data_IF_796202075503
#
_entry.id   IF_796202075503
#
_cell.length_a   1.000
_cell.length_b   1.000
_cell.length_c   1.000
_cell.angle_alpha   90.00
_cell.angle_beta   90.00
_cell.angle_gamma   90.00
#
_symmetry.space_group_name_H-M   'P 1'
#
loop_
_entity.id
_entity.type
_entity.pdbx_description
1 polymer ?
#
# COMPACT_ATOMS: atom_id res chain seq x y z
N UNK A 1 -17.02 0.13 -4.81
CA UNK A 1 -17.54 -1.27 -3.58
C UNK A 1 -18.35 -2.07 -4.26
N UNK A 2 -19.60 -1.49 -4.96
CA UNK A 2 -20.56 -2.30 -5.07
C UNK A 2 -20.66 -3.07 -6.68
N UNK A 3 -19.67 -2.61 -7.29
CA UNK A 3 -19.26 -3.33 -8.24
C UNK A 3 -18.12 -4.58 -8.12
N UNK A 4 -17.51 -4.39 -7.38
CA UNK A 4 -16.87 -5.67 -6.85
C UNK A 4 -17.57 -6.75 -6.73
N UNK A 5 -18.41 -6.25 -5.31
CA UNK A 5 -19.00 -7.83 -4.95
C UNK A 5 -20.09 -8.11 -5.91
N UNK A 6 -20.89 -7.49 -6.87
CA UNK A 6 -21.39 -7.76 -8.26
C UNK A 6 -20.15 -8.68 -8.85
N UNK A 7 -19.02 -8.36 -8.98
CA UNK A 7 -17.78 -9.29 -9.76
C UNK A 7 -17.91 -10.47 -9.40
N UNK A 8 -17.61 -10.33 -8.07
CA UNK A 8 -17.94 -11.25 -7.33
C UNK A 8 -18.20 -12.41 -7.35
N UNK A 9 -19.95 -12.23 -7.20
CA UNK A 9 -20.55 -12.92 -6.86
C UNK A 9 -21.30 -13.92 -8.47
N UNK A 10 -20.88 -12.72 -9.72
CA UNK A 10 -20.99 -13.38 -10.96
C UNK A 10 -19.77 -14.22 -10.93
N UNK A 11 -18.65 -14.41 -10.94
CA UNK A 11 -17.68 -15.26 -10.99
C UNK A 11 -17.99 -16.50 -9.87
N UNK A 12 -18.76 -16.24 -9.07
CA UNK A 12 -18.96 -17.66 -8.32
C UNK A 12 -20.08 -18.81 -8.64
N UNK A 13 -20.55 -17.70 -10.09
CA UNK A 13 -21.67 -18.91 -10.55
C UNK A 13 -21.19 -19.95 -11.53
N UNK A 14 -21.74 -21.27 -11.34
CA UNK A 14 -21.45 -22.51 -11.69
C UNK A 14 -21.44 -22.65 -12.97
N UNK A 15 -20.62 -22.84 -13.59
CA UNK A 15 -20.60 -23.44 -15.03
C UNK A 15 -20.88 -24.90 -15.10
N UNK A 16 -20.94 -25.34 -16.30
CA UNK A 16 -21.85 -26.59 -16.40
C UNK A 16 -20.48 -27.51 -16.35
N UNK A 17 -19.67 -27.47 -16.85
CA UNK A 17 -18.08 -28.73 -17.01
C UNK A 17 -16.81 -28.11 -16.14
N UNK A 18 -16.61 -27.58 -15.24
CA UNK A 18 -15.73 -26.71 -14.77
C UNK A 18 -14.98 -27.75 -13.34
N UNK A 19 -13.84 -28.22 -13.04
CA UNK A 19 -13.65 -29.16 -12.19
C UNK A 19 -13.32 -28.25 -10.69
N UNK A 20 -13.94 -28.98 -9.48
CA UNK A 20 -14.46 -27.85 -8.66
C UNK A 20 -12.83 -27.70 -7.49
N UNK A 21 -11.81 -27.94 -8.19
CA UNK A 21 -10.51 -27.86 -7.56
C UNK A 21 -10.11 -26.43 -8.01
N UNK A 22 -10.71 -25.98 -9.17
CA UNK A 22 -9.72 -25.10 -9.97
C UNK A 22 -10.37 -23.65 -9.80
N UNK A 23 -11.84 -23.96 -9.13
CA UNK A 23 -12.65 -22.88 -8.85
C UNK A 23 -12.68 -22.27 -7.35
N UNK A 24 -12.02 -23.55 -6.42
CA UNK A 24 -11.87 -23.32 -5.30
C UNK A 24 -10.96 -22.54 -5.26
N UNK A 25 -9.81 -22.68 -5.87
CA UNK A 25 -8.44 -21.75 -6.13
C UNK A 25 -8.71 -20.48 -6.53
N UNK A 26 -9.28 -20.29 -7.59
CA UNK A 26 -9.85 -18.97 -8.09
C UNK A 26 -10.30 -18.08 -7.48
N UNK A 27 -11.50 -18.52 -6.34
CA UNK A 27 -12.30 -18.18 -5.59
C UNK A 27 -11.33 -17.41 -4.40
N UNK A 28 -11.14 -18.50 -4.24
CA UNK A 28 -10.01 -18.12 -2.43
C UNK A 28 -8.76 -17.51 -2.93
N UNK A 29 -7.71 -17.26 -3.96
CA UNK A 29 -6.84 -16.82 -3.91
C UNK A 29 -6.92 -15.19 -4.34
N UNK A 30 -8.15 -15.07 -5.20
CA UNK A 30 -8.85 -13.76 -5.66
C UNK A 30 -9.62 -12.95 -4.11
N UNK A 31 -10.42 -13.29 -3.11
CA UNK A 31 -10.65 -12.92 -2.06
C UNK A 31 -9.70 -12.66 -0.88
N UNK A 32 -8.93 -13.59 -0.68
CA UNK A 32 -7.58 -13.28 0.03
C UNK A 32 -7.21 -12.14 -0.20
N UNK A 33 -6.43 -11.65 -1.44
CA UNK A 33 -5.84 -10.65 -2.23
C UNK A 33 -7.08 -9.25 -2.01
N UNK A 34 -8.10 -9.66 -1.71
CA UNK A 34 -9.20 -8.42 -1.43
C UNK A 34 -9.03 -8.09 -0.15
N UNK A 35 -8.96 -8.93 0.57
CA UNK A 35 -9.02 -8.69 2.20
C UNK A 35 -7.95 -7.98 2.55
N UNK A 36 -6.58 -8.39 2.31
CA UNK A 36 -5.76 -8.06 2.14
C UNK A 36 -5.13 -6.48 1.95
N UNK A 37 -5.39 -6.17 0.50
CA UNK A 37 -5.73 -4.92 0.16
C UNK A 37 -6.64 -4.10 1.37
N UNK A 38 -7.76 -4.44 1.38
CA UNK A 38 -8.47 -3.68 2.38
C UNK A 38 -7.92 -3.46 3.84
N UNK A 39 -7.20 -4.49 4.58
CA UNK A 39 -6.83 -4.53 5.68
C UNK A 39 -5.26 -3.36 5.59
N UNK A 40 -4.72 -3.40 4.16
CA UNK A 40 -3.79 -2.50 4.79
C UNK A 40 -3.75 -0.94 4.31
N UNK A 41 -4.98 -0.76 3.19
CA UNK A 41 -5.88 0.24 3.64
C UNK A 41 -6.28 1.11 4.48
N UNK A 42 -7.26 0.19 5.33
CA UNK A 42 -7.30 0.32 6.92
C UNK A 42 -6.26 1.26 7.62
N UNK A 43 -5.42 -0.01 7.80
CA UNK A 43 -3.67 0.45 8.46
C UNK A 43 -3.43 2.25 8.00
N UNK A 44 -3.36 2.09 6.62
CA UNK A 44 -3.05 3.84 5.78
C UNK A 44 -3.92 5.29 6.19
N UNK A 45 -5.26 4.35 6.34
CA UNK A 45 -6.12 5.66 6.45
C UNK A 45 -6.88 6.05 7.97
N UNK A 46 -6.49 5.18 9.18
CA UNK A 46 -6.92 5.17 10.24
C UNK A 46 -5.68 5.26 11.56
N UNK A 47 -4.18 4.69 10.81
CA UNK A 47 -3.27 4.84 11.39
C UNK A 47 -1.99 5.56 10.94
N UNK A 48 -0.79 5.95 11.75
CA UNK A 48 -0.22 6.95 11.29
C UNK A 48 0.74 6.26 10.43
N UNK A 49 0.64 6.47 9.39
CA UNK A 49 1.69 5.64 7.89
C UNK A 49 2.99 5.65 8.36
N UNK A 50 3.81 6.57 9.16
CA UNK A 50 5.29 6.63 9.57
C UNK A 50 5.47 7.02 10.65
N UNK A 51 6.55 6.29 11.77
CA UNK A 51 6.80 7.03 12.41
C UNK A 51 8.24 7.55 12.34
N UNK A 52 8.47 9.02 12.46
CA UNK A 52 10.03 9.41 12.40
C UNK A 52 10.69 9.81 13.45
N UNK A 53 11.83 9.90 13.38
CA UNK A 53 12.65 10.25 14.66
C UNK A 53 13.03 11.41 14.66
N UNK A 54 12.14 11.95 15.50
CA UNK A 54 11.95 13.74 15.72
C UNK A 54 12.91 13.95 17.20
N UNK A 55 13.67 14.97 17.14
CA UNK A 55 14.29 15.48 18.23
C UNK A 55 13.12 16.14 19.46
N UNK A 56 13.65 15.74 20.67
CA UNK A 56 13.17 15.81 21.87
C UNK A 56 12.37 17.33 22.23
N UNK A 57 13.29 18.06 21.62
CA UNK A 57 12.67 19.66 21.77
C UNK A 57 11.65 20.22 20.80
N UNK A 58 11.33 19.45 20.10
CA UNK A 58 10.00 20.06 19.31
C UNK A 58 8.75 19.76 20.29
N UNK A 59 8.02 20.45 20.39
CA UNK A 59 6.46 20.24 20.62
C UNK A 59 5.95 19.48 20.31
N UNK A 60 5.05 18.43 21.06
CA UNK A 60 4.19 17.38 20.45
C UNK A 60 2.98 17.52 19.81
N UNK A 61 2.28 18.73 19.70
CA UNK A 61 1.47 19.14 18.48
C UNK A 61 1.55 18.87 17.38
N UNK A 62 2.97 19.27 16.82
CA UNK A 62 3.97 19.20 15.67
C UNK A 62 4.50 17.61 15.07
N UNK A 63 4.29 16.42 15.87
CA UNK A 63 4.77 15.15 15.55
C UNK A 63 3.87 14.07 14.19
N UNK A 64 2.60 15.16 14.86
CA UNK A 64 1.42 14.62 13.83
C UNK A 64 1.95 15.14 12.47
N UNK A 65 2.60 16.34 12.71
CA UNK A 65 2.72 17.51 11.02
C UNK A 65 3.46 16.98 10.84
N UNK A 66 4.51 16.70 10.89
CA UNK A 66 6.47 16.23 10.75
C UNK A 66 5.98 14.90 10.02
N UNK A 67 5.15 14.11 10.92
CA UNK A 67 5.28 13.01 10.15
C UNK A 67 4.26 12.28 8.94
N UNK A 68 2.93 13.63 9.04
CA UNK A 68 2.13 13.64 7.35
C UNK A 68 3.45 14.48 6.62
N UNK A 69 4.28 15.21 6.78
CA UNK A 69 5.19 16.16 6.10
C UNK A 69 5.92 14.76 5.25
N UNK A 70 6.91 14.07 6.23
CA UNK A 70 7.52 12.98 5.55
C UNK A 70 7.01 11.94 4.96
N UNK A 71 5.54 11.72 5.01
CA UNK A 71 4.80 10.63 4.26
C UNK A 71 4.28 11.11 2.89
N UNK A 72 4.28 12.29 2.83
CA UNK A 72 3.47 13.27 1.18
C UNK A 72 5.16 13.54 0.46
N UNK A 73 6.46 13.91 1.49
CA UNK A 73 7.73 13.66 0.90
C UNK A 73 8.05 12.74 0.49
N UNK A 74 8.78 12.45 -0.65
CA UNK A 74 9.47 11.23 -1.11
C UNK A 74 10.57 10.79 0.15
N UNK A 75 10.54 9.90 0.68
CA UNK A 75 11.97 9.38 1.99
C UNK A 75 12.59 8.84 1.17
N UNK A 76 14.03 8.98 0.98
CA UNK A 76 15.70 8.13 0.26
C UNK A 76 16.49 7.35 1.54
N UNK A 77 16.69 6.52 0.93
CA UNK A 77 17.64 5.36 2.07
C UNK A 77 18.77 5.75 2.02
N UNK A 78 19.81 5.79 3.05
CA UNK A 78 20.54 6.03 3.30
C UNK A 78 21.76 4.86 3.98
N UNK A 79 22.84 4.84 3.89
CA UNK A 79 23.06 3.64 4.31
C UNK A 79 24.37 3.90 5.35
N UNK A 80 23.96 3.46 6.38
CA UNK A 80 24.62 3.73 7.99
C UNK A 80 26.23 3.73 7.92
N UNK A 81 27.09 2.95 7.41
CA UNK A 81 28.23 3.12 7.15
C UNK A 81 29.05 4.70 6.32
N UNK A 82 28.15 4.94 5.86
CA UNK A 82 28.47 5.77 4.86
C UNK A 82 27.91 7.53 4.71
N UNK A 83 28.07 7.98 6.28
CA UNK A 83 27.35 9.22 6.25
C UNK A 83 27.40 10.68 5.49
N UNK A 84 27.90 10.28 4.23
CA UNK A 84 27.94 11.31 3.33
C UNK A 84 26.42 11.76 2.79
N UNK A 85 26.38 13.06 2.63
CA UNK A 85 24.88 12.94 2.11
C UNK A 85 24.67 12.86 0.79
N UNK A 86 23.69 11.93 0.44
CA UNK A 86 24.14 12.19 -1.37
C UNK A 86 23.78 13.75 -1.72
N UNK A 87 24.21 13.75 -2.97
CA UNK A 87 23.89 14.80 -3.75
C UNK A 87 22.45 15.44 -4.37
N UNK A 88 21.98 16.05 -4.38
CA UNK A 88 20.59 15.93 -4.86
C UNK A 88 20.10 15.12 -6.24
N UNK A 89 21.15 14.98 -7.00
CA UNK A 89 20.67 13.83 -7.91
C UNK A 89 20.93 12.68 -7.89
N UNK A 90 21.53 12.07 -6.76
CA UNK A 90 21.56 11.06 -6.24
C UNK A 90 20.63 10.79 -5.09
N UNK A 91 19.80 11.37 -4.44
CA UNK A 91 18.19 11.80 -3.92
C UNK A 91 17.54 11.59 -4.48
N UNK A 92 16.93 11.81 -5.79
CA UNK A 92 16.25 11.67 -7.15
C UNK A 92 16.31 9.91 -7.21
N UNK A 93 17.53 9.40 -7.78
CA UNK A 93 17.87 7.86 -7.61
C UNK A 93 17.35 6.79 -6.90
N UNK A 94 17.27 7.22 -5.41
CA UNK A 94 17.42 6.61 -4.42
C UNK A 94 15.94 6.62 -3.52
N UNK A 95 15.18 7.75 -3.67
CA UNK A 95 13.47 8.37 -3.86
C UNK A 95 12.60 6.67 -3.68
N UNK A 96 12.06 6.32 -2.68
CA UNK A 96 11.18 5.86 -2.55
C UNK A 96 9.78 6.40 -2.52
N UNK A 97 8.63 6.00 -3.52
CA UNK A 97 8.06 6.47 -3.93
C UNK A 97 6.66 5.44 -3.51
N UNK A 98 6.87 4.06 -3.39
CA UNK A 98 6.04 3.20 -3.86
C UNK A 98 4.98 3.14 -2.57
N UNK A 99 5.07 3.61 -1.55
CA UNK A 99 3.92 3.71 -0.58
C UNK A 99 2.78 4.13 -0.55
N UNK A 100 3.14 5.30 -1.04
CA UNK A 100 2.34 6.43 -1.12
C UNK A 100 0.77 5.85 -2.24
N UNK A 101 1.32 4.53 -3.33
CA UNK A 101 0.55 4.50 -3.95
C UNK A 101 0.03 2.68 -4.09
N UNK A 102 0.59 2.10 -2.43
CA UNK A 102 0.13 0.49 -2.76
C UNK A 102 -1.34 0.42 -2.25
N UNK A 103 -2.40 0.82 -1.66
CA UNK A 103 -3.69 1.01 -1.58
C UNK A 103 -4.43 1.93 -2.49
N UNK A 104 -3.62 2.66 -3.81
CA UNK A 104 -4.47 3.27 -4.70
C UNK A 104 -4.21 2.15 -5.96
N UNK A 105 -2.90 1.46 -6.05
CA UNK A 105 -2.98 0.22 -7.13
C UNK A 105 -3.43 -1.13 -6.81
N UNK A 106 -3.67 -1.22 -5.84
CA UNK A 106 -4.24 -2.48 -5.11
C UNK A 106 -6.04 -2.04 -5.66
N UNK A 107 -6.54 -1.16 -6.11
CA UNK A 107 -8.06 -0.94 -6.03
C UNK A 107 -8.05 -0.63 -7.84
N UNK A 108 -7.11 -0.60 -8.49
CA UNK A 108 -6.86 -0.04 -9.76
C UNK A 108 -6.17 -1.34 -10.63
N UNK A 109 -5.69 -2.17 -9.98
CA UNK A 109 -4.85 -3.43 -10.60
C UNK A 109 -5.59 -4.48 -11.60
N UNK A 110 -7.05 -3.94 -11.20
CA UNK A 110 -8.52 -5.18 -11.51
C UNK A 110 -9.44 -4.42 -11.93
N UNK A 111 -9.13 -3.35 -13.21
CA UNK A 111 -10.11 -3.48 -14.15
C UNK A 111 -9.43 -3.46 -15.86
N UNK A 112 -8.27 -3.98 -15.51
CA UNK A 112 -7.95 -4.54 -16.89
C UNK A 112 -7.03 -5.76 -16.65
N UNK A 113 -7.80 -6.67 -16.50
CA UNK A 113 -7.61 -8.22 -17.41
C UNK A 113 -9.24 -8.98 -17.51
#
# INVERSE_FOLDING_TARGET
>A
MFRVLKRIIWNARPRPNGDNIDRLNYSVTSNILVLLIILISIKQYVGEPIQCWIPAETIPSWELYIERYCYIQNTYFVNETNLIMPSNEQKKRLELRYYQWVSVYGTKSKFRF
#
